data_IF_686099428674
#
_entry.id   IF_686099428674
#
_cell.length_a   1.000
_cell.length_b   1.000
_cell.length_c   1.000
_cell.angle_alpha   90.00
_cell.angle_beta   90.00
_cell.angle_gamma   90.00
#
_symmetry.space_group_name_H-M   'P 1'
#
loop_
_entity.id
_entity.type
_entity.pdbx_description
1 polymer ?
#
# COMPACT_ATOMS: atom_id res chain seq x y z
N UNK A 1 -42.28 -52.81 62.74
CA UNK A 1 -41.17 -52.17 61.82
C UNK A 1 -41.26 -50.81 61.73
N UNK A 2 -40.63 -50.11 62.12
CA UNK A 2 -40.34 -48.88 61.35
C UNK A 2 -38.71 -48.51 62.53
N UNK A 3 -37.64 -48.95 61.85
CA UNK A 3 -36.23 -47.70 62.13
C UNK A 3 -36.39 -46.68 61.01
N UNK A 4 -35.94 -45.88 61.58
CA UNK A 4 -35.29 -44.64 60.49
C UNK A 4 -34.59 -43.74 61.88
N UNK A 5 -33.22 -43.64 62.07
CA UNK A 5 -31.94 -42.95 62.39
C UNK A 5 -31.99 -41.84 61.29
N UNK A 6 -31.91 -40.87 62.00
CA UNK A 6 -30.98 -39.75 61.06
C UNK A 6 -29.40 -39.52 61.21
N UNK A 7 -28.47 -39.47 60.15
CA UNK A 7 -27.47 -39.38 60.21
C UNK A 7 -26.88 -38.70 59.03
N UNK A 8 -26.56 -37.69 59.58
CA UNK A 8 -26.04 -36.47 58.72
C UNK A 8 -24.60 -37.00 57.84
N UNK A 9 -24.71 -36.57 56.32
CA UNK A 9 -23.34 -36.55 55.46
C UNK A 9 -23.02 -35.27 54.99
N UNK A 10 -21.77 -35.16 55.20
CA UNK A 10 -20.77 -34.22 55.34
C UNK A 10 -20.88 -33.69 53.57
N UNK A 11 -21.66 -32.75 52.69
CA UNK A 11 -21.04 -32.65 51.40
C UNK A 11 -19.72 -31.65 51.36
N UNK A 12 -19.20 -32.30 50.59
CA UNK A 12 -17.81 -31.35 50.13
C UNK A 12 -18.07 -31.04 49.39
N UNK A 13 -18.08 -29.21 49.51
CA UNK A 13 -17.63 -28.52 48.35
C UNK A 13 -16.32 -28.25 47.09
N UNK A 14 -16.48 -28.93 46.20
CA UNK A 14 -15.54 -28.90 45.56
C UNK A 14 -15.25 -27.09 44.98
N UNK A 15 -14.66 -26.54 45.29
CA UNK A 15 -14.45 -25.20 44.64
C UNK A 15 -13.40 -25.22 43.28
N UNK A 16 -14.46 -25.38 42.31
CA UNK A 16 -13.96 -25.50 41.32
C UNK A 16 -12.89 -24.01 40.89
N UNK A 17 -12.18 -23.60 41.11
CA UNK A 17 -11.02 -22.15 40.94
C UNK A 17 -11.08 -22.64 39.37
N UNK A 18 -12.28 -21.71 38.41
CA UNK A 18 -11.83 -21.12 37.31
C UNK A 18 -10.89 -20.65 37.07
N UNK A 19 -9.55 -20.70 36.66
CA UNK A 19 -8.84 -20.37 35.97
C UNK A 19 -8.83 -19.34 34.37
N UNK A 20 -9.33 -17.87 35.13
CA UNK A 20 -9.08 -17.10 33.90
C UNK A 20 -7.90 -16.96 33.55
N UNK A 21 -7.87 -17.69 32.09
CA UNK A 21 -6.65 -17.69 31.92
C UNK A 21 -6.14 -15.59 31.36
N UNK A 22 -5.81 -15.43 32.32
CA UNK A 22 -5.57 -13.68 32.13
C UNK A 22 -3.96 -13.38 31.34
N UNK A 23 -4.51 -13.72 30.30
CA UNK A 23 -3.06 -13.65 29.36
C UNK A 23 -3.11 -12.92 28.33
N UNK A 24 -2.44 -12.07 27.54
CA UNK A 24 -3.07 -11.10 26.54
C UNK A 24 -3.84 -12.00 25.49
N UNK A 25 -4.57 -11.48 24.17
CA UNK A 25 -4.60 -12.54 23.01
C UNK A 25 -3.78 -11.98 21.76
N UNK A 26 -3.94 -12.88 20.96
CA UNK A 26 -2.75 -12.28 19.43
C UNK A 26 -3.58 -12.29 18.57
N UNK A 27 -2.84 -11.17 17.99
CA UNK A 27 -3.44 -10.74 16.59
C UNK A 27 -1.97 -11.26 15.61
N UNK A 28 -2.12 -11.87 14.74
CA UNK A 28 -1.59 -11.92 13.29
C UNK A 28 -1.51 -11.01 11.95
N UNK A 29 -0.93 -9.80 11.71
CA UNK A 29 -1.42 -9.14 10.38
C UNK A 29 -0.14 -9.84 9.56
N UNK A 30 -0.87 -10.02 8.13
CA UNK A 30 -0.29 -10.53 6.88
C UNK A 30 -0.44 -9.51 5.58
N UNK A 31 0.76 -8.95 5.44
CA UNK A 31 0.54 -7.77 4.20
C UNK A 31 1.03 -7.90 3.33
N UNK A 32 0.28 -8.30 2.33
CA UNK A 32 0.71 -8.82 1.01
C UNK A 32 0.06 -7.81 -0.56
N UNK A 33 0.51 -7.96 -1.60
CA UNK A 33 -0.01 -7.67 -3.16
C UNK A 33 -0.87 -8.10 -3.53
N UNK A 34 -1.00 -8.99 -3.13
CA UNK A 34 -1.67 -10.30 -3.85
C UNK A 34 -3.51 -9.87 -3.53
N UNK A 35 -4.36 -11.21 -4.00
CA UNK A 35 -5.49 -11.04 -3.71
C UNK A 35 -5.75 -12.25 -2.50
N UNK A 36 -6.65 -12.26 -1.61
CA UNK A 36 -6.82 -12.78 -0.47
C UNK A 36 -6.59 -14.49 -0.52
N UNK A 37 -7.11 -15.31 -1.93
CA UNK A 37 -6.87 -16.30 -2.61
C UNK A 37 -5.74 -17.06 -3.00
N UNK A 38 -4.90 -15.83 -3.18
CA UNK A 38 -3.49 -16.46 -3.90
C UNK A 38 -2.54 -16.57 -2.50
N UNK A 39 -1.90 -18.13 -2.34
CA UNK A 39 -0.61 -18.66 -1.61
C UNK A 39 0.12 -18.03 -1.90
N UNK A 40 0.57 -17.73 -3.34
CA UNK A 40 1.62 -16.43 -3.78
C UNK A 40 1.21 -14.99 -3.51
N UNK A 41 0.87 -14.65 -2.52
CA UNK A 41 0.85 -13.45 -2.30
C UNK A 41 2.32 -12.37 -1.94
N UNK A 42 2.79 -11.65 -3.28
CA UNK A 42 4.04 -10.62 -2.84
C UNK A 42 3.86 -10.14 -1.10
N UNK A 43 4.65 -10.70 -0.50
CA UNK A 43 4.46 -10.06 0.88
C UNK A 43 5.47 -8.93 0.84
N UNK A 44 5.23 -8.27 1.36
CA UNK A 44 5.65 -6.79 1.96
C UNK A 44 6.26 -6.71 2.93
N UNK A 45 7.75 -6.38 2.91
CA UNK A 45 8.83 -6.70 3.73
C UNK A 45 8.59 -5.11 4.18
N UNK A 46 8.87 -4.70 5.49
CA UNK A 46 9.21 -3.11 6.04
C UNK A 46 8.17 -1.99 5.87
N UNK A 47 6.39 -3.51 6.12
CA UNK A 47 5.46 -2.49 6.40
C UNK A 47 5.29 -2.08 7.53
N UNK A 48 4.71 -1.37 8.22
CA UNK A 48 4.87 -0.64 9.55
C UNK A 48 3.27 -0.37 10.31
N UNK A 49 2.99 -1.53 10.93
CA UNK A 49 2.02 -2.12 11.37
C UNK A 49 1.47 -1.37 12.53
N UNK A 50 0.31 -0.65 12.69
CA UNK A 50 -0.17 -0.23 14.13
C UNK A 50 -1.83 -1.06 14.58
N UNK A 51 -1.71 -1.28 16.08
CA UNK A 51 -2.68 -1.61 16.72
C UNK A 51 -3.48 -0.51 17.31
N UNK A 52 -4.46 0.19 17.00
CA UNK A 52 -5.09 2.03 17.69
C UNK A 52 -5.93 1.60 18.47
N UNK A 53 -6.14 1.93 19.48
CA UNK A 53 -7.24 1.91 20.42
C UNK A 53 -8.70 2.43 20.11
N UNK A 54 -8.28 2.94 18.72
CA UNK A 54 -9.40 4.07 18.58
C UNK A 54 -9.35 4.33 16.78
N UNK A 55 -10.08 4.59 16.09
CA UNK A 55 -10.46 4.59 14.48
C UNK A 55 -10.23 6.06 14.10
N UNK A 56 -8.87 6.01 14.08
CA UNK A 56 -8.06 6.92 13.35
C UNK A 56 -9.08 8.02 12.20
N UNK A 57 -10.06 7.02 11.46
CA UNK A 57 -10.45 8.27 10.38
C UNK A 57 -11.55 8.84 10.91
N UNK A 58 -12.28 8.46 11.92
CA UNK A 58 -13.34 9.02 13.11
C UNK A 58 -12.57 10.07 12.87
N UNK A 59 -11.42 10.33 14.21
CA UNK A 59 -10.94 11.28 14.49
C UNK A 59 -10.71 12.73 13.48
N UNK A 60 -9.96 12.16 12.51
CA UNK A 60 -9.84 13.05 11.24
C UNK A 60 -11.08 13.87 10.24
N UNK A 61 -11.65 12.55 9.96
CA UNK A 61 -13.30 13.40 9.86
C UNK A 61 -13.88 14.38 10.59
N UNK A 62 -13.77 13.93 11.84
CA UNK A 62 -14.44 14.89 13.01
C UNK A 62 -13.72 16.28 12.81
N UNK A 63 -12.63 15.84 12.45
CA UNK A 63 -11.47 17.55 12.43
C UNK A 63 -11.90 18.26 11.50
N UNK A 64 -12.11 17.59 10.16
CA UNK A 64 -12.50 18.02 8.99
C UNK A 64 -13.87 18.70 8.76
N UNK A 65 -14.96 18.12 9.44
CA UNK A 65 -15.76 18.65 9.70
C UNK A 65 -15.97 19.90 10.54
N UNK A 66 -15.34 19.78 11.83
CA UNK A 66 -15.09 20.72 12.61
C UNK A 66 -14.14 22.31 11.90
N UNK A 67 -13.42 21.99 11.47
CA UNK A 67 -12.77 23.22 10.63
C UNK A 67 -13.42 23.72 9.21
N UNK A 68 -13.93 22.64 9.06
CA UNK A 68 -15.57 22.96 7.37
C UNK A 68 -16.27 24.11 8.51
N UNK A 69 -16.88 23.56 9.18
CA UNK A 69 -17.90 24.40 9.90
C UNK A 69 -17.78 25.77 10.47
N UNK A 70 -15.90 25.92 10.53
CA UNK A 70 -15.65 27.04 11.18
C UNK A 70 -14.96 28.34 10.35
N UNK A 71 -15.81 27.70 8.67
CA UNK A 71 -15.37 27.88 7.38
C UNK A 71 -13.66 27.87 6.91
N UNK A 72 -13.24 27.01 7.46
CA UNK A 72 -11.74 26.59 6.97
C UNK A 72 -12.30 24.98 6.09
N UNK A 73 -13.15 24.73 4.92
CA UNK A 73 -12.91 23.83 4.07
C UNK A 73 -11.31 23.17 4.11
N UNK A 74 -11.55 21.86 4.28
CA UNK A 74 -10.63 21.48 3.33
C UNK A 74 -10.49 21.73 1.37
N UNK A 75 -9.11 22.26 1.25
CA UNK A 75 -8.72 22.94 0.03
C UNK A 75 -8.69 21.52 -1.13
N UNK A 76 -10.10 21.84 -2.41
CA UNK A 76 -10.13 21.07 -3.19
C UNK A 76 -8.56 20.62 -3.73
N UNK A 77 -8.44 19.83 -4.07
CA UNK A 77 -7.18 19.01 -5.52
C UNK A 77 -7.42 19.88 -6.72
N UNK A 78 -7.50 20.72 -7.55
CA UNK A 78 -7.36 21.47 -8.55
C UNK A 78 -7.94 20.39 -9.54
N UNK A 79 -8.79 20.18 -10.84
CA UNK A 79 -9.20 19.46 -11.63
C UNK A 79 -8.23 19.27 -12.54
N UNK A 80 -7.32 20.69 -13.06
CA UNK A 80 -6.28 20.91 -14.13
C UNK A 80 -4.98 20.18 -13.81
N UNK A 81 -4.72 19.68 -12.21
CA UNK A 81 -3.51 19.06 -11.58
C UNK A 81 -3.95 17.45 -11.47
N UNK A 82 -4.92 17.18 -11.51
CA UNK A 82 -5.69 15.75 -11.81
C UNK A 82 -5.48 15.49 -13.31
N UNK A 83 -5.78 16.22 -13.92
CA UNK A 83 -5.53 16.22 -15.92
C UNK A 83 -3.75 15.95 -15.82
N UNK A 84 -2.97 16.98 -15.22
CA UNK A 84 -1.61 16.58 -15.48
C UNK A 84 -1.12 15.64 -15.15
N UNK A 85 -1.69 14.74 -14.18
CA UNK A 85 -1.27 13.87 -13.74
C UNK A 85 -1.70 12.92 -14.53
N UNK A 86 -2.89 12.41 -15.23
CA UNK A 86 -3.27 11.50 -16.24
C UNK A 86 -2.27 11.62 -17.50
N UNK A 87 -2.14 13.03 -17.86
CA UNK A 87 -1.51 13.58 -18.83
C UNK A 87 0.48 12.88 -19.28
N UNK A 88 0.76 12.94 -17.44
CA UNK A 88 2.10 12.54 -17.42
C UNK A 88 1.86 10.91 -17.47
N UNK A 89 1.27 10.20 -16.85
CA UNK A 89 1.43 8.80 -16.46
C UNK A 89 0.95 8.55 -18.23
N UNK A 90 -0.06 9.15 -18.62
CA UNK A 90 -0.38 8.47 -20.23
C UNK A 90 1.24 8.68 -20.96
N UNK A 91 1.71 9.89 -21.05
CA UNK A 91 3.28 10.15 -21.46
C UNK A 91 4.03 8.79 -20.98
N UNK A 92 4.08 8.99 -19.79
CA UNK A 92 5.25 7.51 -19.14
C UNK A 92 5.15 6.38 -19.84
N UNK A 93 3.63 5.92 -20.10
CA UNK A 93 3.23 4.81 -20.43
C UNK A 93 4.33 4.77 -22.08
N UNK A 94 3.62 5.69 -22.93
CA UNK A 94 3.91 5.63 -24.41
C UNK A 94 5.21 5.57 -24.32
N UNK A 95 6.11 6.16 -23.64
CA UNK A 95 7.71 6.57 -23.59
C UNK A 95 8.48 5.05 -23.59
N UNK A 96 7.63 4.81 -21.94
CA UNK A 96 8.06 3.02 -21.93
C UNK A 96 7.58 1.67 -23.08
N UNK A 97 6.83 2.07 -23.35
CA UNK A 97 6.66 1.25 -24.64
C UNK A 97 7.26 1.33 -25.65
N UNK A 98 7.57 2.12 -26.32
CA UNK A 98 8.70 2.70 -27.39
C UNK A 98 9.84 2.56 -27.08
N UNK A 99 10.81 2.73 -25.97
CA UNK A 99 11.89 2.00 -25.27
C UNK A 99 11.99 0.55 -25.43
N UNK A 100 11.04 0.20 -24.51
CA UNK A 100 10.96 -1.43 -25.06
C UNK A 100 11.03 -2.17 -26.41
N UNK A 101 10.17 -1.30 -27.53
CA UNK A 101 10.39 -1.76 -28.68
C UNK A 101 11.57 -1.50 -28.88
N UNK A 102 12.40 -0.14 -28.97
CA UNK A 102 13.66 0.13 -29.12
C UNK A 102 14.86 -0.45 -28.76
N UNK A 103 14.51 -1.43 -27.59
CA UNK A 103 15.21 -1.69 -27.51
C UNK A 103 15.10 -3.57 -27.69
N UNK A 104 14.07 -3.94 -28.29
CA UNK A 104 14.25 -5.25 -29.09
C UNK A 104 14.60 -5.09 -30.53
N UNK A 105 14.92 -4.00 -31.05
CA UNK A 105 15.40 -3.54 -32.61
C UNK A 105 16.71 -3.46 -32.46
N UNK A 106 17.35 -2.77 -30.97
CA UNK A 106 18.70 -2.92 -30.92
C UNK A 106 19.38 -4.40 -30.78
N UNK A 107 18.67 -5.16 -29.84
CA UNK A 107 19.22 -6.42 -29.36
C UNK A 107 18.75 -7.45 -31.27
N UNK A 108 17.94 -7.19 -31.88
CA UNK A 108 17.84 -7.81 -33.11
C UNK A 108 18.62 -7.26 -34.21
N UNK A 109 19.48 -5.94 -34.32
CA UNK A 109 20.58 -5.58 -34.90
C UNK A 109 21.53 -5.97 -35.11
N UNK A 110 21.64 -6.08 -33.13
CA UNK A 110 22.90 -6.89 -33.02
C UNK A 110 23.05 -8.12 -33.38
N UNK A 111 22.08 -9.33 -33.28
CA UNK A 111 21.68 -10.94 -32.98
C UNK A 111 22.49 -10.49 -34.81
N UNK A 112 21.56 -9.93 -35.72
CA UNK A 112 21.76 -10.26 -37.01
C UNK A 112 23.69 -9.75 -37.39
N UNK A 113 23.99 -8.65 -36.77
CA UNK A 113 25.28 -8.36 -36.93
C UNK A 113 26.03 -9.76 -36.92
N UNK A 114 26.28 -10.05 -35.42
CA UNK A 114 27.04 -11.32 -35.13
C UNK A 114 26.50 -12.74 -36.30
N UNK A 115 25.81 -12.41 -36.85
CA UNK A 115 25.41 -13.56 -37.57
C UNK A 115 26.30 -13.53 -39.26
N UNK A 116 26.19 -12.42 -39.58
CA UNK A 116 27.19 -12.24 -40.76
C UNK A 116 28.50 -12.03 -40.79
N UNK A 117 28.99 -12.19 -39.41
CA UNK A 117 30.09 -11.92 -38.96
C UNK A 117 31.12 -13.52 -39.64
N UNK A 118 30.93 -14.50 -39.52
CA UNK A 118 31.11 -15.76 -40.23
C UNK A 118 31.20 -16.13 -41.32
N UNK A 119 30.04 -15.25 -41.88
CA UNK A 119 29.83 -15.43 -43.41
C UNK A 119 30.90 -14.86 -44.85
N UNK A 120 30.83 -15.29 -45.87
CA UNK A 120 31.43 -14.56 -47.05
C UNK A 120 30.24 -13.95 -47.57
N UNK A 121 30.40 -12.49 -47.93
CA UNK A 121 29.73 -11.36 -48.42
C UNK A 121 29.36 -12.04 -50.01
N UNK A 122 29.66 -12.86 -50.84
CA UNK A 122 28.85 -12.79 -51.93
C UNK A 122 28.18 -14.39 -51.47
N UNK A 123 27.85 -14.75 -50.45
CA UNK A 123 27.25 -15.66 -50.14
C UNK A 123 25.63 -15.28 -50.20
N UNK A 124 24.61 -16.16 -50.74
CA UNK A 124 23.27 -15.23 -50.67
C UNK A 124 22.62 -15.08 -48.90
N UNK A 125 23.08 -16.05 -48.38
CA UNK A 125 22.84 -16.60 -46.74
C UNK A 125 23.47 -14.54 -46.26
N UNK A 126 24.51 -14.12 -45.99
CA UNK A 126 25.05 -12.64 -46.50
C UNK A 126 24.22 -11.84 -46.51
N UNK A 127 23.94 -11.91 -48.23
CA UNK A 127 22.85 -10.76 -48.70
C UNK A 127 21.83 -10.22 -48.18
N UNK A 128 20.97 -11.75 -48.17
CA UNK A 128 19.59 -11.97 -47.27
C UNK A 128 19.70 -11.31 -45.92
N UNK A 129 20.59 -11.70 -44.91
CA UNK A 129 20.48 -11.20 -43.58
C UNK A 129 20.95 -9.86 -43.38
N UNK A 130 21.61 -9.32 -44.59
CA UNK A 130 22.05 -7.73 -44.82
C UNK A 130 20.84 -6.64 -45.25
N UNK A 131 20.12 -7.53 -46.21
CA UNK A 131 18.48 -6.71 -46.91
C UNK A 131 18.16 -6.55 -45.42
N UNK A 132 17.58 -7.74 -44.24
CA UNK A 132 16.86 -7.69 -43.18
C UNK A 132 17.64 -6.83 -42.23
N UNK A 133 19.01 -6.67 -42.15
CA UNK A 133 19.43 -5.50 -41.04
C UNK A 133 19.29 -4.52 -41.66
N UNK A 134 19.27 -3.96 -42.76
CA UNK A 134 18.86 -2.59 -43.43
C UNK A 134 17.29 -2.00 -43.32
N UNK A 135 16.53 -3.23 -43.25
CA UNK A 135 14.82 -2.68 -43.06
C UNK A 135 15.11 -2.38 -41.28
N UNK A 136 15.23 -3.39 -40.75
CA UNK A 136 15.59 -3.06 -39.09
C UNK A 136 16.13 -2.21 -38.73
N UNK A 137 17.31 -1.65 -39.29
CA UNK A 137 17.80 -0.14 -39.13
C UNK A 137 17.02 0.80 -39.46
N UNK A 138 16.24 0.96 -40.68
CA UNK A 138 15.24 2.29 -41.00
C UNK A 138 14.08 2.19 -39.58
N UNK A 139 14.00 1.14 -39.11
CA UNK A 139 13.00 0.98 -38.13
C UNK A 139 13.57 1.42 -36.51
N UNK A 140 14.75 1.42 -36.22
CA UNK A 140 15.44 1.31 -35.09
C UNK A 140 15.94 3.01 -34.97
N UNK A 141 16.15 3.78 -36.23
CA UNK A 141 16.34 5.37 -36.34
C UNK A 141 14.87 5.75 -35.77
N UNK A 142 13.88 5.22 -36.66
CA UNK A 142 12.28 6.27 -35.81
C UNK A 142 12.02 5.69 -34.76
N UNK A 143 12.46 4.36 -34.35
CA UNK A 143 11.96 4.30 -32.68
C UNK A 143 13.09 5.58 -31.77
N UNK A 144 14.47 5.14 -32.25
CA UNK A 144 15.19 6.17 -31.13
C UNK A 144 14.77 7.72 -31.17
N UNK A 145 14.43 8.17 -32.57
CA UNK A 145 13.92 9.61 -32.70
C UNK A 145 12.60 9.70 -31.94
N UNK A 146 11.85 8.50 -31.59
CA UNK A 146 10.95 8.80 -31.15
C UNK A 146 10.77 8.72 -29.61
N UNK A 147 11.52 7.49 -29.19
CA UNK A 147 11.58 7.79 -27.92
C UNK A 147 12.70 9.15 -27.17
N UNK A 148 13.30 9.72 -28.01
CA UNK A 148 13.66 11.14 -27.67
C UNK A 148 12.91 12.39 -27.37
N UNK A 149 11.75 12.34 -28.41
CA UNK A 149 10.71 12.97 -28.65
C UNK A 149 9.78 12.75 -27.33
N UNK A 150 9.13 11.49 -26.65
CA UNK A 150 8.67 11.35 -26.24
C UNK A 150 8.87 11.34 -24.72
N UNK A 151 10.74 11.32 -24.21
CA UNK A 151 10.82 11.55 -23.25
C UNK A 151 10.90 13.06 -22.75
N UNK A 152 11.19 13.94 -24.14
CA UNK A 152 11.56 15.38 -23.79
C UNK A 152 10.06 15.80 -23.40
N UNK A 153 8.61 15.21 -23.94
CA UNK A 153 7.20 15.36 -23.35
C UNK A 153 7.37 15.19 -22.13
N UNK A 154 7.71 13.93 -21.85
CA UNK A 154 7.54 13.67 -20.57
C UNK A 154 8.23 14.68 -19.45
N UNK A 155 9.12 15.05 -19.95
CA UNK A 155 9.44 15.67 -18.89
C UNK A 155 9.18 17.00 -18.66
N UNK A 156 8.86 17.71 -19.87
CA UNK A 156 8.13 19.07 -19.97
C UNK A 156 6.54 18.66 -18.81
N UNK A 157 6.19 17.78 -19.26
CA UNK A 157 4.87 17.15 -18.15
C UNK A 157 5.01 17.83 -16.88
N UNK A 158 6.09 16.74 -16.40
CA UNK A 158 6.49 16.57 -14.95
C UNK A 158 7.35 18.50 -14.45
N UNK A 159 7.88 18.90 -15.25
CA UNK A 159 8.50 20.12 -14.83
C UNK A 159 7.34 21.21 -14.81
N UNK A 160 5.63 20.97 -15.94
CA UNK A 160 4.86 22.00 -15.59
C UNK A 160 4.15 21.61 -14.09
N UNK A 161 4.17 20.47 -13.65
CA UNK A 161 3.07 19.94 -12.90
C UNK A 161 4.00 20.30 -11.51
N UNK A 162 5.02 20.22 -11.56
CA UNK A 162 5.97 20.30 -9.93
C UNK A 162 5.38 21.35 -9.45
N UNK A 163 5.66 23.00 -10.32
CA UNK A 163 5.01 23.82 -9.50
C UNK A 163 3.62 24.23 -8.58
N UNK A 164 3.13 23.61 -9.62
CA UNK A 164 1.15 23.24 -9.39
C UNK A 164 1.01 22.59 -8.06
N UNK A 165 1.51 21.23 -7.89
CA UNK A 165 2.06 19.97 -6.95
C UNK A 165 2.26 21.19 -5.81
N UNK A 166 3.38 21.98 -5.69
CA UNK A 166 4.19 22.79 -4.49
C UNK A 166 3.03 23.69 -4.35
N UNK A 167 2.28 24.30 -4.57
CA UNK A 167 1.46 25.32 -4.76
C UNK A 167 0.43 24.54 -4.05
N UNK A 168 -0.38 23.61 -4.25
CA UNK A 168 -1.33 23.14 -3.54
C UNK A 168 -1.21 22.02 -2.36
N UNK A 169 0.21 21.51 -2.07
CA UNK A 169 0.95 21.09 -1.12
C UNK A 169 1.11 21.75 0.02
N UNK A 170 1.18 22.89 -0.58
CA UNK A 170 1.52 24.46 0.43
C UNK A 170 0.22 24.65 1.28
N UNK A 171 -0.83 24.69 0.72
CA UNK A 171 -2.31 25.56 0.88
C UNK A 171 -2.85 24.17 1.51
N UNK A 172 -2.92 22.86 1.43
CA UNK A 172 -3.04 21.94 2.08
C UNK A 172 -2.48 21.62 3.86
N UNK A 173 -1.08 21.93 3.26
CA UNK A 173 -0.37 22.00 4.41
C UNK A 173 -0.87 22.62 5.94
N UNK A 174 -1.08 24.29 4.91
CA UNK A 174 -1.17 25.07 6.06
C UNK A 174 -2.69 24.91 6.63
N UNK A 175 -3.66 24.27 5.97
CA UNK A 175 -5.09 24.29 6.31
C UNK A 175 -4.54 23.09 7.12
N UNK A 176 -4.10 21.92 7.16
CA UNK A 176 -4.09 20.74 7.89
C UNK A 176 -3.39 20.86 9.52
N UNK A 177 -2.57 21.69 9.54
CA UNK A 177 -1.82 22.24 10.89
C UNK A 177 -3.18 23.07 11.39
N UNK A 178 -4.18 23.88 11.23
CA UNK A 178 -5.09 24.47 11.71
C UNK A 178 -6.05 23.31 12.28
N UNK A 179 -6.32 22.93 10.90
CA UNK A 179 -7.59 21.68 10.95
C UNK A 179 -7.41 20.62 11.98
N UNK A 180 -5.88 20.42 12.32
CA UNK A 180 -5.67 18.85 13.11
C UNK A 180 -4.90 19.91 14.23
N UNK A 181 -5.01 20.95 14.47
CA UNK A 181 -4.33 21.61 15.72
C UNK A 181 -4.23 20.26 17.40
N UNK A 182 -5.57 19.99 17.27
CA UNK A 182 -6.11 19.44 18.58
C UNK A 182 -5.87 17.76 18.45
N UNK A 183 -5.42 17.32 17.12
CA UNK A 183 -5.09 16.01 17.28
C UNK A 183 -4.62 14.91 17.95
N UNK A 184 -3.42 15.55 18.60
CA UNK A 184 -2.84 14.81 19.44
C UNK A 184 -3.62 14.61 20.79
N UNK A 185 -3.92 15.68 21.23
CA UNK A 185 -5.14 15.94 22.38
C UNK A 185 -6.42 14.84 22.25
N UNK A 186 -6.95 15.31 21.41
CA UNK A 186 -7.98 13.91 20.89
C UNK A 186 -7.37 12.59 21.17
N UNK A 187 -6.19 12.03 20.29
CA UNK A 187 -5.78 10.96 20.48
C UNK A 187 -5.58 10.41 21.64
N UNK A 188 -4.98 11.00 23.16
CA UNK A 188 -4.47 11.18 24.09
C UNK A 188 -6.30 10.51 24.92
N UNK A 189 -7.03 11.31 24.38
CA UNK A 189 -8.30 11.42 25.46
C UNK A 189 -8.99 9.60 25.01
N UNK A 190 -9.00 9.77 23.74
CA UNK A 190 -9.74 8.18 23.07
C UNK A 190 -8.69 6.85 23.65
N UNK A 191 -7.89 7.20 23.73
CA UNK A 191 -6.53 6.07 24.36
C UNK A 191 -6.91 6.04 25.78
N UNK A 192 -6.74 7.05 26.78
CA UNK A 192 -7.50 6.86 27.97
C UNK A 192 -8.55 6.43 27.94
N UNK A 193 -9.85 6.88 27.39
CA UNK A 193 -11.03 6.01 27.40
C UNK A 193 -11.36 5.03 26.94
N UNK A 194 -10.27 4.01 26.00
CA UNK A 194 -10.40 3.00 25.48
C UNK A 194 -9.52 2.11 26.91
N UNK A 195 -8.05 2.78 27.35
CA UNK A 195 -8.02 1.98 28.65
C UNK A 195 -7.07 0.92 28.07
N UNK A 196 -6.88 0.68 26.70
CA UNK A 196 -6.10 0.33 25.68
C UNK A 196 -4.91 0.71 25.40
N UNK A 197 -3.58 -0.09 25.28
CA UNK A 197 -2.55 0.69 24.66
C UNK A 197 -2.63 0.22 23.52
N UNK A 198 -1.89 1.33 22.67
CA UNK A 198 -1.27 1.65 21.15
C UNK A 198 -0.01 0.19 20.99
N UNK A 199 -0.38 -0.56 20.28
CA UNK A 199 1.14 -1.52 19.43
C UNK A 199 1.43 -0.74 18.32
N UNK A 200 3.03 -1.22 17.47
CA UNK A 200 3.42 -1.47 16.84
C UNK A 200 4.56 -2.25 16.62
N UNK A 201 4.23 -2.88 14.84
CA UNK A 201 5.32 -3.84 14.49
C UNK A 201 5.65 -3.58 13.49
N UNK A 202 6.68 -3.88 12.59
CA UNK A 202 6.99 -3.90 11.21
C UNK A 202 7.66 -5.03 10.53
N UNK A 203 6.78 -5.48 9.13
CA UNK A 203 6.33 -6.78 8.85
C UNK A 203 8.05 -6.69 8.03
N UNK A 204 8.80 -8.16 8.27
CA UNK A 204 9.59 -8.84 7.80
C UNK A 204 9.51 -9.52 6.19
N UNK A 205 10.40 -9.78 5.95
CA UNK A 205 10.60 -10.98 4.57
C UNK A 205 9.27 -11.56 4.21
N UNK A 206 8.75 -12.26 5.44
CA UNK A 206 7.22 -12.97 5.18
C UNK A 206 6.04 -12.38 5.43
N UNK A 207 6.09 -10.61 5.23
CA UNK A 207 5.29 -9.71 5.11
C UNK A 207 4.59 -10.04 6.83
N UNK A 208 5.02 -10.15 7.59
CA UNK A 208 4.03 -10.69 9.09
C UNK A 208 4.47 -9.71 9.92
N UNK A 209 3.30 -8.98 10.62
CA UNK A 209 3.70 -8.21 11.71
C UNK A 209 2.93 -8.87 12.74
N UNK A 210 3.46 -9.37 14.21
CA UNK A 210 2.17 -10.48 14.99
C UNK A 210 2.40 -9.58 17.16
N UNK A 211 1.10 -9.56 17.13
CA UNK A 211 0.62 -8.71 18.51
C UNK A 211 0.78 -9.64 19.34
N UNK A 212 1.00 -9.26 20.91
CA UNK A 212 0.12 -9.35 22.12
C UNK A 212 -0.21 -8.38 22.73
N UNK A 213 -1.78 -8.59 22.52
CA UNK A 213 -2.82 -7.18 23.22
C UNK A 213 -3.94 -7.49 23.85
N UNK A 214 -4.07 -6.69 25.00
CA UNK A 214 -4.44 -6.83 26.03
C UNK A 214 -6.26 -6.92 25.47
N UNK A 215 -7.26 -7.78 25.85
CA UNK A 215 -8.30 -7.89 24.56
C UNK A 215 -9.00 -6.39 24.73
N UNK A 216 -9.88 -6.63 23.55
CA UNK A 216 -10.32 -5.33 23.17
C UNK A 216 -10.57 -4.79 21.88
N UNK A 217 -11.57 -3.77 21.47
CA UNK A 217 -11.62 -3.27 19.84
C UNK A 217 -9.80 -2.59 20.15
N UNK A 218 -9.62 -3.08 18.27
CA UNK A 218 -8.45 -2.13 17.53
C UNK A 218 -8.81 -1.99 16.43
N UNK A 219 -8.28 -1.22 15.44
CA UNK A 219 -8.21 -0.82 14.57
C UNK A 219 -6.80 -0.65 14.08
N UNK A 220 -6.24 -1.51 13.24
CA UNK A 220 -5.27 -2.39 12.59
C UNK A 220 -5.00 -1.04 11.40
N UNK A 221 -4.00 -0.09 11.39
CA UNK A 221 -3.94 0.59 10.67
C UNK A 221 -1.91 0.39 10.22
N UNK A 222 -1.91 0.52 8.93
CA UNK A 222 -0.99 0.59 7.63
C UNK A 222 -1.29 0.88 6.48
N UNK A 223 0.24 1.71 6.11
CA UNK A 223 -0.01 2.24 4.69
C UNK A 223 1.58 1.43 4.02
N UNK A 224 1.06 2.01 2.49
CA UNK A 224 2.18 1.37 1.54
C UNK A 224 2.03 2.52 0.01
N UNK A 225 3.57 2.46 -0.03
CA UNK A 225 3.38 4.08 -0.96
C UNK A 225 3.93 2.81 -2.08
N UNK A 226 3.23 3.74 -3.46
CA UNK A 226 3.40 3.09 -5.10
C UNK A 226 4.06 4.33 -5.35
N UNK A 227 4.62 3.81 -6.51
CA UNK A 227 4.39 5.28 -7.33
C UNK A 227 3.85 6.62 -7.42
N UNK A 228 2.30 6.13 -7.55
CA UNK A 228 1.31 7.53 -7.79
C UNK A 228 0.23 7.26 -6.58
N UNK A 229 0.80 6.10 -6.28
CA UNK A 229 -0.69 5.98 -4.97
C UNK A 229 -0.06 5.26 -3.53
N UNK A 230 -1.06 5.28 -2.77
CA UNK A 230 -0.82 4.75 -1.38
C UNK A 230 -1.97 3.85 -1.21
N UNK A 231 -1.84 2.24 -0.48
CA UNK A 231 -2.54 1.62 -0.41
C UNK A 231 -2.62 1.68 1.34
N UNK A 232 -4.05 1.98 1.88
CA UNK A 232 -4.10 2.67 3.49
C UNK A 232 -5.33 1.87 3.71
N UNK A 233 -5.03 1.26 4.90
CA UNK A 233 -5.74 0.37 5.57
C UNK A 233 -5.93 0.96 7.01
N UNK A 234 -7.36 0.86 7.35
CA UNK A 234 -7.45 1.20 8.88
C UNK A 234 -9.33 0.42 9.58
N UNK A 235 -8.45 -0.92 9.45
CA UNK A 235 -9.60 -1.86 9.85
C UNK A 235 -9.94 -2.58 11.28
N UNK A 236 -11.56 -2.58 11.66
CA UNK A 236 -11.20 -2.67 13.34
C UNK A 236 -11.35 -4.42 13.08
N UNK A 237 -11.08 -4.36 14.28
CA UNK A 237 -10.54 -6.14 14.74
C UNK A 237 -10.95 -5.95 16.58
N UNK A 238 -11.24 -7.29 16.73
CA UNK A 238 -11.79 -7.52 17.97
C UNK A 238 -10.80 -8.38 18.56
N UNK A 239 -9.80 -7.88 19.27
CA UNK A 239 -9.07 -9.30 19.91
C UNK A 239 -9.28 -9.98 21.22
N UNK A 240 -9.31 -11.30 21.22
CA UNK A 240 -9.62 -12.04 22.28
C UNK A 240 -8.80 -12.90 22.68
N UNK A 241 -9.04 -13.82 24.16
CA UNK A 241 -7.94 -14.52 24.52
C UNK A 241 -8.13 -15.95 24.62
N UNK A 242 -9.10 -16.38 23.91
CA UNK A 242 -9.97 -17.36 23.02
C UNK A 242 -9.34 -18.18 21.53
N UNK A 243 -9.30 -16.98 20.56
CA UNK A 243 -8.83 -17.39 19.27
C UNK A 243 -7.88 -16.00 19.07
N UNK A 244 -6.82 -16.25 18.04
CA UNK A 244 -5.46 -14.95 17.75
C UNK A 244 -6.48 -15.30 16.28
N UNK A 245 -6.49 -13.52 16.49
CA UNK A 245 -6.99 -12.62 15.01
C UNK A 245 -5.67 -12.73 13.62
N UNK A 246 -6.22 -13.37 12.64
CA UNK A 246 -5.39 -13.10 11.66
C UNK A 246 -6.13 -12.33 10.58
N UNK A 247 -5.38 -11.53 10.82
CA UNK A 247 -5.84 -10.24 9.42
C UNK A 247 -4.84 -10.21 8.42
N UNK A 248 -5.48 -10.05 7.12
CA UNK A 248 -4.37 -10.03 5.92
C UNK A 248 -4.76 -8.45 5.09
N UNK A 249 -4.19 -7.79 4.80
CA UNK A 249 -3.88 -6.41 4.18
C UNK A 249 -3.64 -6.39 2.82
N UNK A 250 -4.74 -6.71 1.55
CA UNK A 250 -4.26 -6.66 0.28
C UNK A 250 -4.91 -5.37 -0.24
N UNK A 251 -4.41 -5.57 -1.67
CA UNK A 251 -5.14 -4.80 -2.37
C UNK A 251 -6.37 -4.69 -2.35
N UNK A 252 -7.08 -5.71 -1.97
CA UNK A 252 -8.71 -6.20 -2.27
C UNK A 252 -9.05 -4.82 -0.97
N UNK A 253 -8.67 -5.09 -0.30
CA UNK A 253 -9.40 -4.41 1.52
C UNK A 253 -8.71 -2.91 1.61
N UNK A 254 -7.93 -2.03 0.43
CA UNK A 254 -6.89 -1.12 0.95
C UNK A 254 -7.99 0.03 0.68
N UNK A 255 -8.25 0.77 0.67
CA UNK A 255 -8.51 2.11 -0.02
C UNK A 255 -7.11 2.74 -0.40
N UNK A 256 -7.61 2.75 -1.77
CA UNK A 256 -6.33 3.42 -2.67
C UNK A 256 -6.34 5.34 -2.96
N UNK A 257 -5.43 5.76 -1.90
CA UNK A 257 -4.98 7.02 -2.20
C UNK A 257 -4.03 7.70 -3.00
N UNK A 258 -4.40 8.59 -3.77
CA UNK A 258 -3.61 9.15 -4.87
C UNK A 258 -2.58 10.32 -3.64
N UNK A 259 -0.83 9.76 -4.14
CA UNK A 259 0.23 10.73 -3.45
C UNK A 259 -0.03 12.02 -4.75
N UNK A 260 0.66 13.34 -4.31
CA UNK A 260 0.91 14.43 -5.47
C UNK A 260 2.54 14.89 -4.99
#
# INVERSE_FOLDING_TARGET
MKRSSTGTGLAAILVTTILAACGPGEATIIVALGDETSEDANALDGVEVRLLPYDRDQIFDSLTAVAAAAGMPEPEVPPDLLAAQEEIAQAQQEWRDTETRWNVLRDSLQTLNNAMEGLNRAQRAYMDLYNQYQDLEGDYNRAEQQVGRLFDNFTSLQDAAIGRMDSINIVQADWADQAFEDVSLIIAAKTELAGLEEHADTTGVEGVAAFEAAPGQYWVYARHELPYNELYWNIPIAITREEPVVLRLTRDNAVVRQIF
#
